data_IF_179083123378
#
_entry.id   IF_179083123378
#
_cell.length_a   1.000
_cell.length_b   1.000
_cell.length_c   1.000
_cell.angle_alpha   90.00
_cell.angle_beta   90.00
_cell.angle_gamma   90.00
#
_symmetry.space_group_name_H-M   'P 1'
#
loop_
_entity.id
_entity.type
_entity.pdbx_description
1 polymer ?
#
# COMPACT_ATOMS: atom_id res chain seq x y z
N UNK A 1 -13.46 -2.30 20.28
CA UNK A 1 -13.52 -1.29 19.34
C UNK A 1 -14.88 -0.63 19.30
N UNK A 2 -15.65 0.06 19.63
CA UNK A 2 -16.78 0.70 19.51
C UNK A 2 -16.84 2.25 19.00
N UNK A 3 -15.62 2.34 19.60
CA UNK A 3 -15.32 4.12 19.65
C UNK A 3 -14.48 4.15 18.41
N UNK A 4 -14.68 4.78 17.00
CA UNK A 4 -13.77 5.43 15.90
C UNK A 4 -12.63 5.52 16.36
N UNK A 5 -12.62 6.15 17.30
CA UNK A 5 -11.39 7.17 17.81
C UNK A 5 -10.34 5.95 18.06
N UNK A 6 -10.07 5.23 18.70
CA UNK A 6 -9.53 3.88 19.33
C UNK A 6 -9.12 3.26 17.54
N UNK A 7 -9.87 2.82 16.97
CA UNK A 7 -9.61 2.49 15.60
C UNK A 7 -8.70 3.36 14.52
N UNK A 8 -9.04 4.67 14.35
CA UNK A 8 -8.13 5.94 13.63
C UNK A 8 -6.89 5.38 14.63
N UNK A 9 -6.76 5.54 16.05
CA UNK A 9 -5.38 5.28 16.57
C UNK A 9 -4.82 4.31 16.47
N UNK A 10 -5.22 3.07 15.92
CA UNK A 10 -4.66 1.69 15.63
C UNK A 10 -4.37 1.75 14.39
N UNK A 11 -4.86 2.29 12.98
CA UNK A 11 -4.25 2.35 11.74
C UNK A 11 -3.23 3.66 11.90
N UNK A 12 -3.14 4.49 12.50
CA UNK A 12 -2.14 5.71 12.70
C UNK A 12 -1.05 5.12 13.18
N UNK A 13 -0.88 4.40 14.03
CA UNK A 13 0.13 3.22 14.52
C UNK A 13 0.56 2.75 13.35
N UNK A 14 0.26 1.77 12.97
CA UNK A 14 0.16 1.12 11.74
C UNK A 14 0.74 1.76 10.37
N UNK A 15 -0.16 2.63 9.99
CA UNK A 15 0.22 3.29 9.04
C UNK A 15 1.76 4.16 9.27
N UNK A 16 1.49 4.37 10.25
CA UNK A 16 3.33 4.61 10.47
C UNK A 16 4.05 3.79 10.20
N UNK A 17 4.45 2.78 11.31
CA UNK A 17 5.15 1.33 10.50
C UNK A 17 5.34 1.33 9.08
N UNK A 18 4.34 1.05 8.48
CA UNK A 18 4.55 1.27 6.99
C UNK A 18 4.90 2.19 6.15
N UNK A 19 4.77 3.18 6.37
CA UNK A 19 5.13 4.71 6.23
C UNK A 19 7.39 4.68 6.48
N UNK A 20 7.25 4.40 7.78
CA UNK A 20 8.73 4.62 8.33
C UNK A 20 9.24 3.63 7.36
N UNK A 21 8.82 2.26 6.98
CA UNK A 21 9.68 1.31 6.36
C UNK A 21 9.73 1.83 4.95
N UNK A 22 8.50 2.32 4.75
CA UNK A 22 8.31 3.02 2.84
C UNK A 22 9.65 3.85 2.77
N UNK A 23 10.02 4.54 3.81
CA UNK A 23 11.23 6.11 3.73
C UNK A 23 12.28 5.17 3.74
N UNK A 24 12.84 4.65 4.05
CA UNK A 24 14.04 3.80 4.58
C UNK A 24 14.30 2.78 3.21
N UNK A 25 13.40 2.41 2.58
CA UNK A 25 13.63 1.76 0.95
C UNK A 25 13.92 2.77 0.09
N UNK A 26 12.83 4.31 -0.07
CA UNK A 26 13.33 5.12 -0.86
C UNK A 26 14.90 5.81 -0.42
N UNK A 27 15.47 5.83 1.00
CA UNK A 27 16.66 6.45 1.48
C UNK A 27 17.94 5.46 1.37
N UNK A 28 17.17 4.12 1.11
CA UNK A 28 17.86 2.51 0.28
C UNK A 28 18.23 3.18 -1.13
N UNK A 29 17.34 3.17 -1.81
CA UNK A 29 17.25 3.80 -2.85
C UNK A 29 18.01 5.28 -3.53
N UNK A 30 19.18 5.73 -2.85
CA UNK A 30 19.61 7.02 -2.99
C UNK A 30 20.75 7.15 -4.82
N UNK A 31 21.17 5.97 -5.22
CA UNK A 31 22.09 5.52 -5.75
C UNK A 31 21.23 6.27 -7.20
N UNK A 32 19.94 5.61 -7.42
CA UNK A 32 19.18 5.46 -8.02
C UNK A 32 18.19 6.64 -8.63
N UNK A 33 18.45 7.22 -7.43
CA UNK A 33 17.54 8.71 -7.75
C UNK A 33 18.61 9.85 -7.52
N UNK A 34 20.17 9.66 -7.79
CA UNK A 34 20.71 10.39 -7.78
C UNK A 34 21.39 11.43 -8.95
N UNK A 35 22.06 12.37 -9.02
CA UNK A 35 21.79 13.15 -10.56
C UNK A 35 22.90 12.00 -11.66
N UNK A 36 22.96 11.00 -10.80
CA UNK A 36 24.13 9.84 -11.68
C UNK A 36 23.20 8.57 -12.11
N UNK A 37 21.99 8.86 -11.35
CA UNK A 37 21.04 7.94 -11.05
C UNK A 37 20.33 8.04 -12.52
N UNK A 38 19.17 6.46 -12.15
CA UNK A 38 18.27 6.41 -13.79
C UNK A 38 17.01 7.61 -13.32
N UNK A 39 16.55 7.53 -12.26
CA UNK A 39 15.35 8.58 -11.66
C UNK A 39 16.08 10.07 -11.21
N UNK A 40 16.60 10.73 -12.14
CA UNK A 40 17.28 12.19 -11.87
C UNK A 40 16.33 12.77 -11.94
N UNK A 41 16.26 13.92 -11.41
CA UNK A 41 15.07 15.07 -11.27
C UNK A 41 15.32 15.87 -13.21
N UNK A 42 16.25 15.83 -13.45
CA UNK A 42 16.61 16.86 -14.35
C UNK A 42 16.01 16.21 -15.70
N UNK A 43 15.70 14.73 -15.79
CA UNK A 43 15.00 14.60 -16.84
C UNK A 43 13.60 14.25 -16.47
N UNK A 44 13.10 14.33 -15.59
CA UNK A 44 11.78 13.87 -14.65
C UNK A 44 11.35 15.39 -14.86
N UNK A 45 12.04 16.61 -14.30
CA UNK A 45 11.54 17.57 -14.62
C UNK A 45 10.69 17.86 -16.20
N UNK A 46 11.07 17.63 -16.82
CA UNK A 46 10.51 18.10 -18.30
C UNK A 46 9.61 17.39 -18.57
N UNK A 47 8.82 16.60 -17.93
CA UNK A 47 7.16 16.58 -17.37
C UNK A 47 6.78 17.30 -16.80
N UNK A 48 6.68 18.02 -16.12
CA UNK A 48 6.12 18.78 -15.69
C UNK A 48 6.36 20.02 -16.01
N UNK A 49 6.68 20.63 -17.05
CA UNK A 49 7.04 22.09 -17.98
C UNK A 49 5.51 23.04 -17.99
N UNK A 50 4.52 21.44 -18.22
CA UNK A 50 3.26 22.21 -18.16
C UNK A 50 2.68 23.08 -16.99
N UNK A 51 2.92 22.44 -15.92
CA UNK A 51 2.75 23.08 -14.90
C UNK A 51 2.77 24.66 -14.43
N UNK A 52 1.81 25.08 -13.53
CA UNK A 52 2.34 26.85 -13.04
C UNK A 52 3.59 26.74 -12.63
N UNK A 53 4.57 28.28 -13.18
CA UNK A 53 5.43 28.73 -12.88
C UNK A 53 5.74 28.19 -10.82
N UNK A 54 4.97 28.43 -10.34
CA UNK A 54 5.22 28.52 -9.01
C UNK A 54 5.04 27.32 -8.55
N UNK A 55 4.19 26.14 -9.04
CA UNK A 55 4.67 24.82 -8.88
C UNK A 55 5.52 23.89 -9.54
N UNK A 56 6.26 24.65 -10.33
CA UNK A 56 7.11 24.08 -10.96
C UNK A 56 8.51 24.07 -10.21
N UNK A 57 8.55 25.45 -9.87
CA UNK A 57 9.55 26.14 -8.93
C UNK A 57 9.73 25.55 -7.42
N UNK A 58 8.36 25.51 -7.09
CA UNK A 58 8.04 24.55 -5.32
C UNK A 58 8.81 22.71 -5.97
N UNK A 59 8.68 22.12 -6.94
CA UNK A 59 8.97 20.55 -7.32
C UNK A 59 10.47 20.80 -7.62
N UNK A 60 11.14 21.66 -8.22
CA UNK A 60 12.40 22.50 -8.38
C UNK A 60 13.60 22.58 -7.02
N UNK A 61 12.47 22.93 -6.20
CA UNK A 61 13.09 22.80 -5.09
C UNK A 61 13.28 21.56 -4.18
N UNK A 62 12.31 20.82 -4.23
CA UNK A 62 11.99 19.91 -3.76
C UNK A 62 12.15 18.55 -4.13
N UNK A 63 12.07 17.95 -5.34
CA UNK A 63 12.71 17.00 -5.62
C UNK A 63 13.97 16.54 -6.32
N UNK A 64 15.14 17.70 -6.62
CA UNK A 64 16.57 17.49 -6.87
C UNK A 64 16.47 16.18 -5.34
N UNK A 65 18.18 15.26 -5.72
CA UNK A 65 18.60 14.26 -5.00
C UNK A 65 18.39 14.81 -3.76
N UNK A 66 19.33 15.77 -2.93
CA UNK A 66 19.60 16.79 -1.23
C UNK A 66 18.16 16.92 -0.89
N UNK A 67 17.35 17.75 -1.39
CA UNK A 67 16.07 17.87 -0.83
C UNK A 67 15.36 16.65 -0.52
N UNK A 68 14.89 15.96 -1.85
CA UNK A 68 14.19 14.59 -2.20
C UNK A 68 14.58 13.82 -0.68
N UNK A 69 16.14 13.68 -0.14
CA UNK A 69 16.85 12.38 0.81
C UNK A 69 16.42 13.43 1.89
N UNK A 70 16.56 14.78 2.14
CA UNK A 70 16.10 15.59 3.40
C UNK A 70 14.27 15.08 3.49
N UNK A 71 14.04 15.29 2.38
CA UNK A 71 12.49 14.99 2.64
C UNK A 71 12.41 13.75 3.11
N UNK A 72 12.57 12.62 2.97
CA UNK A 72 12.65 11.34 3.33
C UNK A 72 12.92 10.92 4.74
N UNK A 73 14.24 11.74 5.15
CA UNK A 73 14.53 11.68 6.45
C UNK A 73 13.37 12.25 7.49
N UNK A 74 12.59 13.34 6.91
CA UNK A 74 12.07 14.24 7.71
C UNK A 74 10.31 13.24 7.90
N UNK A 75 10.18 12.72 6.82
CA UNK A 75 9.06 11.46 6.83
C UNK A 75 9.21 10.40 7.58
N UNK A 76 10.66 9.28 7.83
CA UNK A 76 10.94 9.07 8.14
C UNK A 76 10.67 8.67 9.63
N UNK A 77 11.40 10.40 10.15
CA UNK A 77 10.80 10.50 11.46
C UNK A 77 9.62 10.85 11.71
N UNK A 78 8.87 11.56 11.07
CA UNK A 78 7.13 11.86 11.41
C UNK A 78 6.47 10.59 11.00
N UNK A 79 7.18 9.51 10.59
CA UNK A 79 6.08 8.53 10.74
C UNK A 79 6.31 7.51 12.16
N UNK A 80 7.62 8.00 12.75
CA UNK A 80 7.89 7.51 13.84
C UNK A 80 7.11 8.26 15.20
N UNK A 81 6.81 9.13 14.66
CA UNK A 81 6.36 10.27 15.65
C UNK A 81 4.87 10.04 15.15
N UNK A 82 4.24 9.58 14.31
CA UNK A 82 2.62 9.05 14.00
C UNK A 82 2.39 7.54 15.41
N UNK A 83 3.67 6.70 15.15
CA UNK A 83 3.07 5.25 16.19
C UNK A 83 3.38 6.20 17.70
N UNK A 84 4.07 7.03 18.14
CA UNK A 84 4.04 7.82 19.39
C UNK A 84 2.96 8.60 19.86
N UNK A 85 2.62 9.12 19.01
CA UNK A 85 1.19 10.46 19.05
C UNK A 85 0.58 9.95 17.77
N UNK A 86 0.24 9.59 17.77
CA UNK A 86 -1.72 9.18 16.73
C UNK A 86 -2.52 10.20 16.82
N UNK A 87 -2.47 10.97 17.40
CA UNK A 87 -3.51 11.63 17.62
C UNK A 87 -3.55 13.90 16.59
N UNK A 88 -1.95 13.60 16.13
CA UNK A 88 -1.88 15.02 15.58
C UNK A 88 -2.68 15.44 14.18
N UNK A 89 -3.10 16.00 13.80
CA UNK A 89 -4.13 15.59 12.52
C UNK A 89 -2.73 16.33 11.22
N UNK A 90 -1.55 16.99 12.10
CA UNK A 90 -0.76 17.54 10.85
C UNK A 90 0.57 16.49 10.52
N UNK A 91 0.85 15.63 11.74
CA UNK A 91 1.79 14.31 11.49
C UNK A 91 0.78 13.72 9.97
N UNK A 92 -0.31 13.56 9.90
CA UNK A 92 -0.87 12.91 9.00
C UNK A 92 -0.78 13.68 7.50
N UNK A 93 -0.82 14.66 7.73
CA UNK A 93 -0.81 15.76 7.05
C UNK A 93 0.60 15.57 6.17
N UNK A 94 1.71 15.49 7.16
CA UNK A 94 3.00 16.01 6.58
C UNK A 94 2.81 14.50 5.87
N UNK A 95 2.75 13.52 6.68
CA UNK A 95 2.81 11.86 5.32
C UNK A 95 2.24 12.15 4.46
N UNK A 96 0.88 11.94 4.04
CA UNK A 96 0.15 12.84 3.41
C UNK A 96 0.97 12.98 1.74
N UNK A 97 1.09 14.82 2.39
CA UNK A 97 2.13 15.15 1.40
C UNK A 97 3.16 14.62 0.69
N UNK A 98 4.04 14.57 1.92
CA UNK A 98 5.22 13.62 1.42
C UNK A 98 4.76 12.70 0.44
N UNK A 99 3.77 11.74 0.71
CA UNK A 99 3.35 10.40 -0.33
C UNK A 99 3.07 11.05 -1.87
N UNK A 100 2.59 11.79 -1.87
CA UNK A 100 1.99 12.46 -2.93
C UNK A 100 3.08 13.27 -3.56
N UNK A 101 4.20 13.70 -3.13
CA UNK A 101 5.17 14.06 -3.57
C UNK A 101 6.31 13.38 -4.47
N UNK A 102 6.02 12.01 -3.87
CA UNK A 102 7.00 10.63 -4.34
C UNK A 102 6.13 10.37 -5.36
N UNK A 103 4.41 10.09 -5.42
CA UNK A 103 3.43 9.87 -6.44
C UNK A 103 4.14 10.35 -7.97
N UNK A 104 4.79 11.96 -7.29
CA UNK A 104 4.80 12.75 -8.80
C UNK A 104 6.31 12.22 -9.69
N UNK A 105 7.25 12.19 -8.38
CA UNK A 105 8.78 11.74 -8.86
C UNK A 105 8.11 10.08 -9.56
N UNK A 106 7.60 9.49 -9.78
CA UNK A 106 7.59 7.94 -9.90
C UNK A 106 6.11 7.99 -10.95
N UNK A 107 5.51 9.19 -11.68
CA UNK A 107 4.40 9.47 -12.40
C UNK A 107 3.22 8.08 -11.93
N UNK A 108 3.12 8.17 -10.80
CA UNK A 108 2.20 7.40 -10.24
C UNK A 108 2.61 6.84 -8.94
N UNK A 109 2.33 5.34 -8.99
CA UNK A 109 2.37 4.65 -7.53
C UNK A 109 4.12 4.12 -8.03
N UNK A 110 4.83 3.75 -7.35
CA UNK A 110 6.30 3.26 -6.97
C UNK A 110 5.65 1.88 -7.39
N UNK A 111 4.88 1.47 -5.96
CA UNK A 111 4.56 -0.61 -5.55
C UNK A 111 3.37 0.25 -5.95
N UNK A 112 2.73 -0.03 -6.93
CA UNK A 112 1.31 -0.23 -7.35
C UNK A 112 0.27 0.34 -6.46
N UNK A 113 -0.63 -0.80 -6.01
CA UNK A 113 -2.02 -0.52 -4.95
C UNK A 113 -1.25 0.06 -3.56
N UNK A 114 -0.22 -0.67 -3.29
CA UNK A 114 0.13 -0.24 -1.66
C UNK A 114 0.49 1.44 -1.86
N UNK A 115 0.79 2.04 -2.64
CA UNK A 115 1.41 3.47 -2.52
C UNK A 115 -0.54 4.13 -2.79
N UNK A 116 -1.24 3.79 -3.52
CA UNK A 116 -2.45 4.71 -3.31
C UNK A 116 -3.37 4.22 -2.22
N UNK A 117 -2.81 2.50 -1.70
CA UNK A 117 -3.84 2.54 -0.47
C UNK A 117 -3.13 3.29 0.65
N UNK A 118 -1.83 3.86 0.70
CA UNK A 118 -0.68 4.52 1.66
C UNK A 118 -1.89 5.77 1.45
N UNK A 119 -2.04 6.19 0.74
CA UNK A 119 -2.54 7.78 0.23
C UNK A 119 -3.77 7.81 1.18
N UNK A 120 -4.85 6.89 0.73
CA UNK A 120 -5.91 7.08 0.84
C UNK A 120 -6.24 6.78 2.29
N UNK A 121 -4.92 6.00 3.06
CA UNK A 121 -5.66 5.87 4.36
C UNK A 121 -4.85 7.22 4.96
N UNK A 122 -3.71 7.91 4.42
CA UNK A 122 -3.08 9.14 5.27
C UNK A 122 -4.30 10.06 4.85
N UNK A 123 -4.89 9.70 3.62
CA UNK A 123 -5.92 10.93 3.53
C UNK A 123 -7.33 11.06 4.82
N UNK A 124 -7.52 9.87 5.03
CA UNK A 124 -8.70 9.08 5.61
C UNK A 124 -7.94 9.75 7.11
N UNK A 125 -7.24 9.33 7.75
CA UNK A 125 -6.28 10.07 8.85
C UNK A 125 -6.34 11.96 8.90
N UNK A 126 -5.92 12.36 7.91
CA UNK A 126 -6.17 13.79 7.88
C UNK A 126 -7.50 14.45 8.05
N UNK A 127 -8.48 14.06 7.56
CA UNK A 127 -10.10 13.89 7.55
C UNK A 127 -10.83 13.74 8.95
N UNK A 128 -10.35 12.52 9.50
CA UNK A 128 -10.78 11.77 10.37
C UNK A 128 -11.17 12.47 11.78
N UNK A 129 -9.98 13.02 12.17
CA UNK A 129 -9.54 14.11 13.11
C UNK A 129 -10.58 15.37 13.49
N UNK A 130 -10.75 15.43 12.50
CA UNK A 130 -12.05 17.09 12.33
C UNK A 130 -13.48 16.28 12.98
N UNK A 131 -14.17 15.63 12.74
CA UNK A 131 -15.32 15.09 13.97
C UNK A 131 -15.90 13.54 13.51
N UNK A 132 -16.70 13.23 14.72
CA UNK A 132 -17.03 11.42 14.56
C UNK A 132 -17.57 11.02 13.53
N UNK A 133 -18.56 11.81 12.48
CA UNK A 133 -18.89 11.71 10.88
C UNK A 133 -17.86 11.80 10.49
N UNK A 134 -16.90 12.54 10.07
CA UNK A 134 -15.83 12.23 9.06
C UNK A 134 -15.17 10.63 9.80
N UNK A 135 -14.54 10.41 10.63
CA UNK A 135 -14.01 9.19 11.13
C UNK A 135 -14.82 8.13 10.74
N UNK A 136 -16.32 8.47 11.08
CA UNK A 136 -16.89 6.79 10.27
C UNK A 136 -16.48 7.05 8.61
N UNK A 137 -17.03 8.06 8.11
CA UNK A 137 -16.85 8.34 6.79
C UNK A 137 -15.65 7.41 6.19
N UNK A 138 -14.60 8.01 6.89
CA UNK A 138 -13.62 7.75 6.64
C UNK A 138 -13.16 6.04 6.44
N UNK A 139 -13.18 5.57 7.81
CA UNK A 139 -13.13 4.00 7.91
C UNK A 139 -14.70 3.39 7.09
N UNK A 140 -15.48 3.78 6.30
CA UNK A 140 -16.11 3.07 5.43
C UNK A 140 -15.31 2.99 3.75
N UNK A 141 -14.92 4.31 3.97
CA UNK A 141 -13.85 4.44 2.63
C UNK A 141 -13.08 3.27 2.33
N UNK A 142 -11.96 3.58 3.53
CA UNK A 142 -10.84 2.73 3.67
C UNK A 142 -11.48 1.12 3.08
N UNK A 143 -12.64 0.97 4.03
CA UNK A 143 -13.06 -0.79 3.74
C UNK A 143 -13.33 -0.67 2.44
N UNK A 144 -14.58 0.19 1.77
CA UNK A 144 -14.44 -0.03 0.89
C UNK A 144 -13.25 -0.04 -0.67
N UNK A 145 -12.33 1.15 -0.09
CA UNK A 145 -11.26 0.75 -1.42
C UNK A 145 -10.95 -0.87 -1.29
N UNK A 146 -10.28 -1.34 0.61
CA UNK A 146 -9.93 -2.87 0.10
C UNK A 146 -10.58 -3.67 -0.46
N UNK A 147 -12.28 -3.68 0.10
CA UNK A 147 -13.14 -4.60 -0.95
C UNK A 147 -13.06 -4.63 -2.03
N UNK A 148 -12.81 -3.65 -3.13
CA UNK A 148 -12.81 -2.90 -4.69
C UNK A 148 -11.26 -3.31 -4.56
N UNK A 149 -10.58 -3.49 -4.02
CA UNK A 149 -8.92 -3.51 -4.47
C UNK A 149 -9.27 -5.42 -4.58
N UNK A 150 -9.40 -5.84 -3.77
CA UNK A 150 -9.75 -7.16 -3.45
C UNK A 150 -10.19 -8.35 -4.78
N UNK A 151 -11.77 -7.86 -4.74
CA UNK A 151 -12.38 -8.42 -6.12
C UNK A 151 -12.35 -7.74 -7.32
N UNK A 152 -12.09 -6.59 -7.49
CA UNK A 152 -11.32 -6.30 -8.82
C UNK A 152 -10.36 -6.80 -9.34
N UNK A 153 -9.21 -7.16 -8.61
CA UNK A 153 -8.12 -8.24 -8.57
C UNK A 153 -8.62 -9.46 -9.07
N UNK A 154 -9.23 -9.68 -8.12
CA UNK A 154 -10.29 -11.30 -8.48
C UNK A 154 -10.86 -11.19 -9.58
N UNK A 155 -11.48 -10.65 -10.10
CA UNK A 155 -12.54 -10.62 -11.04
C UNK A 155 -11.30 -10.38 -12.61
N UNK A 156 -10.21 -9.64 -12.25
CA UNK A 156 -9.28 -9.71 -13.30
C UNK A 156 -8.43 -11.28 -13.55
N UNK A 157 -8.33 -11.11 -12.48
CA UNK A 157 -7.71 -13.09 -12.52
C UNK A 157 -8.79 -14.24 -12.97
N UNK A 158 -9.79 -14.11 -12.76
CA UNK A 158 -10.85 -15.01 -13.18
C UNK A 158 -10.88 -14.58 -14.61
N UNK A 159 -11.14 -13.69 -15.46
CA UNK A 159 -11.45 -13.50 -16.67
C UNK A 159 -10.08 -13.88 -17.59
N UNK A 160 -8.60 -14.18 -16.96
CA UNK A 160 -6.87 -14.28 -17.51
C UNK A 160 -7.37 -15.78 -17.75
N UNK A 161 -7.28 -16.13 -18.77
CA UNK A 161 -6.56 -17.31 -19.27
C UNK A 161 -5.79 -18.34 -18.40
N UNK A 162 -4.69 -17.72 -18.32
CA UNK A 162 -3.10 -17.96 -17.23
C UNK A 162 -3.09 -18.13 -15.78
N UNK A 163 -4.27 -17.05 -15.52
CA UNK A 163 -4.23 -17.10 -13.97
C UNK A 163 -5.80 -18.31 -13.81
N UNK A 164 -6.75 -18.89 -14.50
CA UNK A 164 -7.47 -20.35 -14.94
C UNK A 164 -6.73 -21.37 -14.51
N UNK A 165 -5.40 -21.55 -15.97
CA UNK A 165 -4.36 -22.03 -16.01
C UNK A 165 -3.64 -22.59 -14.68
N UNK A 166 -3.41 -21.45 -14.11
CA UNK A 166 -2.49 -21.33 -13.05
C UNK A 166 -0.68 -21.17 -13.41
N UNK A 167 -1.30 -21.15 -15.06
CA UNK A 167 0.39 -20.92 -15.75
C UNK A 167 0.80 -19.23 -15.07
N UNK A 168 -0.20 -18.49 -14.93
CA UNK A 168 0.46 -17.01 -14.36
C UNK A 168 1.26 -17.28 -12.98
N UNK A 169 0.45 -18.20 -12.21
CA UNK A 169 1.23 -17.91 -10.49
C UNK A 169 2.70 -18.24 -11.13
N UNK A 170 3.25 -19.36 -11.58
CA UNK A 170 4.52 -19.88 -12.10
C UNK A 170 5.55 -18.61 -13.21
N UNK A 171 4.58 -17.73 -13.84
CA UNK A 171 5.12 -16.92 -14.40
C UNK A 171 5.66 -15.39 -13.66
N UNK A 172 5.03 -15.26 -11.91
CA UNK A 172 4.89 -14.34 -11.24
C UNK A 172 6.40 -15.06 -10.36
N UNK A 173 6.24 -16.59 -10.10
CA UNK A 173 7.31 -16.92 -9.46
C UNK A 173 8.57 -17.07 -9.71
N UNK A 174 8.64 -17.09 -11.54
CA UNK A 174 10.36 -17.07 -12.12
C UNK A 174 10.16 -15.58 -12.37
N UNK A 175 9.58 -14.67 -12.37
CA UNK A 175 10.03 -13.33 -12.78
C UNK A 175 11.37 -12.98 -12.18
N UNK A 176 12.49 -12.49 -13.20
CA UNK A 176 13.60 -12.00 -12.57
C UNK A 176 13.61 -11.01 -11.85
N UNK A 177 12.73 -10.22 -11.99
CA UNK A 177 11.99 -9.49 -11.01
C UNK A 177 12.08 -9.68 -9.58
N UNK A 178 11.75 -10.57 -9.10
CA UNK A 178 11.83 -11.35 -8.07
C UNK A 178 12.37 -11.78 -7.46
N UNK A 179 13.27 -12.34 -5.81
CA UNK A 179 14.54 -13.55 -5.65
C UNK A 179 14.05 -14.11 -4.56
N UNK A 180 12.89 -14.86 -5.78
CA UNK A 180 12.08 -16.24 -4.87
C UNK A 180 12.87 -17.16 -4.56
N UNK A 181 12.76 -17.71 -3.51
CA UNK A 181 13.37 -19.04 -2.71
C UNK A 181 13.38 -20.17 -4.03
N UNK A 182 14.16 -20.47 -4.26
CA UNK A 182 14.62 -21.71 -4.98
C UNK A 182 13.51 -23.17 -4.77
N UNK A 183 13.11 -23.16 -3.65
CA UNK A 183 11.92 -24.85 -3.05
C UNK A 183 11.08 -23.86 -3.85
N UNK A 184 10.27 -22.85 -4.03
CA UNK A 184 8.84 -22.34 -4.06
C UNK A 184 8.89 -22.11 -5.99
N UNK A 185 10.06 -22.18 -6.58
CA UNK A 185 10.30 -22.46 -7.75
C UNK A 185 10.58 -23.32 -8.25
N UNK A 186 10.62 -24.60 -8.01
CA UNK A 186 10.75 -25.94 -8.52
C UNK A 186 9.52 -26.35 -8.13
N UNK A 187 8.96 -26.02 -7.13
CA UNK A 187 7.28 -26.52 -6.62
C UNK A 187 6.41 -25.98 -7.37
N UNK A 188 6.33 -24.64 -7.96
CA UNK A 188 5.83 -23.93 -8.93
C UNK A 188 5.58 -24.43 -10.40
N UNK A 189 6.79 -25.02 -10.33
CA UNK A 189 6.76 -25.76 -12.03
C UNK A 189 5.64 -27.11 -11.90
N UNK A 190 4.73 -27.78 -10.88
CA UNK A 190 4.04 -28.87 -10.87
C UNK A 190 2.48 -27.56 -11.54
N UNK A 191 2.03 -28.06 -11.63
CA UNK A 191 0.70 -27.56 -12.70
C UNK A 191 -0.08 -27.93 -11.92
N UNK A 192 -0.17 -28.82 -11.07
CA UNK A 192 -1.54 -29.24 -10.37
C UNK A 192 -1.66 -28.50 -9.13
N UNK A 193 -0.09 -27.99 -8.39
CA UNK A 193 0.58 -27.14 -7.46
C UNK A 193 -0.24 -25.43 -8.07
N UNK A 194 0.33 -25.51 -8.97
CA UNK A 194 0.36 -23.67 -9.53
C UNK A 194 -1.37 -23.52 -9.70
N UNK A 195 -1.79 -24.55 -10.18
CA UNK A 195 -3.38 -24.11 -10.52
C UNK A 195 -3.85 -24.00 -9.21
N UNK A 196 -3.69 -24.72 -8.18
CA UNK A 196 -4.48 -24.85 -6.71
C UNK A 196 -4.08 -23.67 -5.90
N UNK A 197 -2.76 -22.97 -5.96
CA UNK A 197 -2.47 -21.97 -5.65
C UNK A 197 -3.35 -20.51 -6.26
N UNK A 198 -3.71 -20.36 -7.83
CA UNK A 198 -4.62 -19.46 -8.77
C UNK A 198 -5.82 -19.30 -8.33
N UNK A 199 -5.99 -20.58 -8.37
CA UNK A 199 -7.59 -20.68 -7.73
C UNK A 199 -8.08 -20.37 -5.94
N UNK A 200 -7.35 -20.98 -5.38
CA UNK A 200 -7.26 -20.24 -4.05
C UNK A 200 -7.08 -18.67 -4.04
N UNK A 201 -6.04 -17.77 -4.55
CA UNK A 201 -6.22 -16.38 -4.67
C UNK A 201 -7.56 -16.12 -5.58
N UNK A 202 -7.84 -16.54 -6.65
CA UNK A 202 -8.96 -16.14 -7.32
C UNK A 202 -10.67 -16.46 -6.26
N UNK A 203 -10.54 -17.08 -5.58
CA UNK A 203 -11.44 -17.93 -4.57
C UNK A 203 -11.80 -16.68 -3.88
N UNK A 204 -10.42 -16.82 -2.82
CA UNK A 204 -10.14 -15.61 -1.97
C UNK A 204 -10.57 -14.33 -2.16
N UNK A 205 -10.47 -13.60 -3.59
CA UNK A 205 -9.83 -12.39 -4.07
C UNK A 205 -11.68 -12.02 -4.67
N UNK A 206 -12.68 -12.89 -5.18
CA UNK A 206 -13.70 -12.76 -5.61
C UNK A 206 -14.93 -12.93 -4.68
N UNK A 207 -14.72 -13.66 -3.73
CA UNK A 207 -15.04 -14.13 -2.42
C UNK A 207 -15.36 -12.93 -0.96
N UNK A 208 -14.31 -11.79 -1.42
CA UNK A 208 -13.65 -11.09 -0.33
C UNK A 208 -14.98 -9.89 -0.29
N UNK A 209 -15.88 -9.99 -1.36
CA UNK A 209 -17.10 -8.54 -0.83
C UNK A 209 -18.04 -9.51 0.55
N UNK A 210 -18.05 -10.58 1.05
CA UNK A 210 -18.58 -11.41 2.00
C UNK A 210 -17.91 -10.99 3.23
N UNK A 211 -16.50 -10.21 3.58
CA UNK A 211 -16.14 -10.20 4.57
C UNK A 211 -17.06 -9.00 5.31
N UNK A 212 -17.69 -8.26 5.55
CA UNK A 212 -18.49 -8.01 6.16
C UNK A 212 -19.78 -8.35 6.44
N UNK A 213 -20.04 -9.69 6.21
CA UNK A 213 -20.97 -10.91 6.50
C UNK A 213 -21.66 -10.58 7.65
N UNK A 214 -20.58 -11.19 8.59
CA UNK A 214 -20.49 -11.30 10.08
C UNK A 214 -19.05 -11.12 10.39
N UNK A 215 -19.20 -10.61 11.83
CA UNK A 215 -17.52 -10.25 12.52
C UNK A 215 -16.65 -11.93 12.40
N UNK A 216 -17.04 -12.80 12.26
CA UNK A 216 -16.42 -14.16 12.61
C UNK A 216 -15.82 -14.25 11.28
N UNK A 217 -16.67 -13.95 9.82
CA UNK A 217 -16.11 -14.12 8.40
C UNK A 217 -15.07 -13.11 8.57
N UNK A 218 -15.76 -11.55 8.76
CA UNK A 218 -14.31 -10.58 9.29
C UNK A 218 -12.94 -11.13 9.61
N UNK A 219 -12.82 -11.53 9.89
CA UNK A 219 -11.58 -12.00 11.15
C UNK A 219 -10.89 -13.46 10.22
N UNK A 220 -11.81 -14.07 9.76
CA UNK A 220 -11.32 -15.29 8.89
C UNK A 220 -10.54 -14.55 7.44
N UNK A 221 -11.42 -13.57 7.06
CA UNK A 221 -10.59 -13.02 5.44
C UNK A 221 -9.61 -12.06 5.97
N UNK A 222 -9.58 -11.30 7.30
CA UNK A 222 -8.65 -10.28 7.57
C UNK A 222 -7.04 -11.54 7.83
N UNK A 223 -7.10 -12.31 8.62
CA UNK A 223 -6.63 -13.27 8.61
C UNK A 223 -6.12 -13.81 7.59
N UNK A 224 -6.72 -14.62 7.01
CA UNK A 224 -6.25 -15.16 5.04
C UNK A 224 -5.37 -13.93 4.82
N UNK A 225 -6.32 -12.47 4.55
CA UNK A 225 -5.22 -11.21 3.95
C UNK A 225 -3.84 -11.27 4.53
N UNK A 226 -3.48 -10.97 5.58
CA UNK A 226 -2.28 -10.91 6.83
C UNK A 226 -1.51 -12.07 5.83
N UNK A 227 -2.06 -13.45 5.99
CA UNK A 227 -0.83 -14.62 5.62
C UNK A 227 -0.37 -14.52 4.04
N UNK A 228 -1.69 -13.96 2.54
CA UNK A 228 -1.80 -13.72 1.50
C UNK A 228 -0.33 -12.78 1.76
N UNK A 229 -0.76 -11.74 1.99
CA UNK A 229 0.71 -10.87 1.90
C UNK A 229 1.44 -10.99 2.63
N UNK A 230 1.73 -11.50 3.70
CA UNK A 230 3.05 -12.17 3.99
C UNK A 230 4.05 -13.07 3.25
N UNK A 231 2.74 -14.18 2.97
CA UNK A 231 3.80 -14.88 1.76
C UNK A 231 3.78 -14.43 0.50
N UNK A 232 3.22 -13.08 -0.07
CA UNK A 232 3.91 -11.83 -1.57
C UNK A 232 5.51 -11.47 -0.52
N UNK A 233 4.98 -10.97 0.84
CA UNK A 233 6.64 -10.56 1.33
C UNK A 233 7.62 -11.68 1.22
N UNK A 234 7.35 -12.91 1.84
CA UNK A 234 8.48 -13.40 1.84
C UNK A 234 8.93 -14.26 0.71
N UNK A 235 7.94 -14.74 -0.36
CA UNK A 235 8.39 -14.85 -1.71
C UNK A 235 8.50 -13.92 -3.07
N UNK A 236 8.39 -12.60 -2.24
CA UNK A 236 8.38 -11.72 -4.27
C UNK A 236 9.07 -10.61 -3.00
N UNK A 237 9.33 -10.17 -1.44
CA UNK A 237 9.96 -9.17 -1.23
C UNK A 237 9.17 -7.66 -1.15
N UNK A 238 7.67 -8.17 -1.44
CA UNK A 238 6.98 -7.28 -1.87
C UNK A 238 6.22 -6.31 -0.14
N UNK A 239 7.30 -5.76 0.37
CA UNK A 239 7.51 -5.40 2.09
C UNK A 239 5.88 -4.50 1.91
N UNK A 240 5.84 -3.47 0.98
CA UNK A 240 4.65 -2.12 1.06
C UNK A 240 3.46 -3.12 1.43
N UNK A 241 3.14 -3.87 0.79
CA UNK A 241 1.85 -4.64 0.57
C UNK A 241 1.32 -5.04 1.66
N UNK A 242 2.59 -5.29 2.37
CA UNK A 242 2.00 -6.12 3.71
C UNK A 242 1.74 -5.28 4.74
N UNK A 243 2.51 -4.32 5.31
CA UNK A 243 2.42 -3.33 5.83
C UNK A 243 1.02 -2.21 5.64
N UNK A 244 1.11 -1.95 4.36
CA UNK A 244 -0.35 -0.90 4.25
C UNK A 244 -1.63 -1.59 4.36
N UNK A 245 -1.72 -2.69 3.79
CA UNK A 245 -3.25 -3.84 3.89
C UNK A 245 -3.22 -4.05 5.60
N UNK A 246 -2.11 -4.10 6.36
CA UNK A 246 -2.57 -4.81 7.82
C UNK A 246 -2.87 -3.22 8.16
N UNK A 247 -2.35 -2.45 7.92
CA UNK A 247 -3.05 -1.08 8.92
C UNK A 247 -4.40 -0.61 8.24
N UNK A 248 -5.12 -1.24 6.76
CA UNK A 248 -6.44 -0.93 6.44
C UNK A 248 -7.21 -1.84 7.09
N UNK A 249 -6.91 -3.19 7.52
CA UNK A 249 -7.89 -4.02 8.94
C UNK A 249 -8.25 -3.25 9.55
N UNK A 250 -8.06 -3.18 11.03
CA UNK A 250 -9.08 -2.29 11.65
C UNK A 250 -9.80 -1.68 11.38
N UNK A 251 -10.38 -1.18 10.17
CA UNK A 251 -11.23 -0.48 9.28
C UNK A 251 -12.77 -1.59 9.08
N UNK A 252 -11.74 -2.44 8.48
CA UNK A 252 -12.72 -3.69 8.25
C UNK A 252 -13.47 -4.24 8.62
N UNK A 253 -12.88 -4.49 10.24
CA UNK A 253 -13.40 -4.77 11.50
C UNK A 253 -14.29 -4.17 12.14
N UNK A 254 -13.72 -2.83 12.01
CA UNK A 254 -15.34 -1.78 12.64
C UNK A 254 -16.12 -1.71 12.19
N UNK A 255 -16.14 -1.54 10.60
CA UNK A 255 -17.25 -1.63 9.63
C UNK A 255 -18.27 -2.99 10.08
N UNK A 256 -17.82 -4.29 9.66
CA UNK A 256 -18.46 -5.11 10.18
C UNK A 256 -19.09 -5.88 11.53
N UNK A 257 -18.83 -4.92 12.50
CA UNK A 257 -19.52 -4.81 13.81
C UNK A 257 -20.77 -3.79 13.76
N UNK A 258 -20.93 -2.85 12.47
CA UNK A 258 -21.89 -1.87 12.06
C UNK A 258 -22.39 -2.17 10.69
N UNK A 259 -22.16 -3.01 9.93
CA UNK A 259 -22.85 -3.20 9.09
C UNK A 259 -24.10 -4.29 9.06
#
# INVERSE_FOLDING_TARGET
>A
MNNPQEVYTLIARLIGIAVMFQSLEFIKMKDSISEKGIWRWSELRSEYLFLPKRMLAFLDWIMPEKRFMEMMTIRFYTAILAIIYPYFFVIFFILFFTTFLITLRWRGSFNGGSDYLTLIILLCLCIGYFSPLLAKAALWYITLQVISSYFLAGLYKVKEYKWRLGTAVYGFISSPNYKTPRFILEKSKDPAWAKTIAWSVILFELSFPLVLATPILTKAYLIAGVLFHLGNFLVFGLNRFFWVWSASYPALYYCSLKA
#
